data_IF_204341738003
#
_entry.id   IF_204341738003
#
_cell.length_a   1.000
_cell.length_b   1.000
_cell.length_c   1.000
_cell.angle_alpha   90.00
_cell.angle_beta   90.00
_cell.angle_gamma   90.00
#
_symmetry.space_group_name_H-M   'P 1'
#
loop_
_entity.id
_entity.type
_entity.pdbx_description
1 polymer ?
#
# COMPACT_ATOMS: atom_id res chain seq x y z
N UNK A 1 29.63 17.75 -94.64
CA UNK A 1 29.06 16.18 -93.54
C UNK A 1 30.20 16.29 -92.61
N UNK A 2 30.23 17.23 -92.19
CA UNK A 2 28.75 18.35 -91.27
C UNK A 2 28.31 16.63 -90.53
N UNK A 3 28.83 17.33 -89.11
CA UNK A 3 27.41 16.42 -88.27
C UNK A 3 28.16 16.94 -86.69
N UNK A 4 28.31 17.91 -86.30
CA UNK A 4 28.33 18.61 -85.23
C UNK A 4 29.06 18.47 -84.08
N UNK A 5 30.25 19.34 -83.58
CA UNK A 5 30.82 19.07 -82.61
C UNK A 5 30.06 20.15 -81.37
N UNK A 6 28.76 20.52 -81.33
CA UNK A 6 28.04 21.08 -80.65
C UNK A 6 27.67 20.12 -79.15
N UNK A 7 27.22 19.09 -79.57
CA UNK A 7 26.92 17.99 -78.32
C UNK A 7 27.90 17.72 -77.31
N UNK A 8 29.45 17.89 -77.63
CA UNK A 8 30.52 17.59 -76.82
C UNK A 8 30.53 18.75 -76.32
N UNK A 9 30.37 19.34 -76.68
CA UNK A 9 30.63 20.56 -76.05
C UNK A 9 29.09 21.23 -75.02
N UNK A 10 28.08 21.29 -75.75
CA UNK A 10 26.81 20.84 -74.20
C UNK A 10 27.52 20.18 -73.17
N UNK A 11 27.74 18.43 -73.32
CA UNK A 11 27.90 18.06 -72.52
C UNK A 11 29.05 18.47 -71.46
N UNK A 12 30.16 18.81 -71.86
CA UNK A 12 31.10 19.58 -71.04
C UNK A 12 30.64 21.06 -70.20
N UNK A 13 29.58 21.54 -71.01
CA UNK A 13 29.78 22.80 -69.81
C UNK A 13 28.44 22.23 -69.11
N UNK A 14 27.52 21.41 -68.79
CA UNK A 14 26.87 20.64 -68.10
C UNK A 14 27.54 20.29 -67.05
N UNK A 15 28.50 19.53 -67.31
CA UNK A 15 29.20 18.79 -66.13
C UNK A 15 30.07 19.99 -65.52
N UNK A 16 30.46 20.94 -65.62
CA UNK A 16 30.96 22.25 -64.82
C UNK A 16 29.76 23.05 -64.30
N UNK A 17 28.60 22.51 -63.87
CA UNK A 17 28.16 22.91 -62.74
C UNK A 17 27.76 22.25 -61.64
N UNK A 18 28.02 20.98 -61.82
CA UNK A 18 28.56 20.05 -60.61
C UNK A 18 29.35 20.76 -59.21
N UNK A 19 29.43 20.69 -58.03
CA UNK A 19 30.72 20.85 -56.94
C UNK A 19 30.48 22.24 -56.72
N UNK A 20 29.39 23.45 -56.35
CA UNK A 20 28.96 24.34 -55.80
C UNK A 20 27.66 24.31 -54.80
N UNK A 21 27.20 23.24 -54.07
CA UNK A 21 26.43 22.95 -53.09
C UNK A 21 26.70 22.38 -51.98
N UNK A 22 28.35 22.63 -51.59
CA UNK A 22 28.42 22.13 -50.50
C UNK A 22 27.36 22.60 -49.20
N UNK A 23 26.46 22.18 -49.15
CA UNK A 23 25.20 22.19 -48.13
C UNK A 23 25.92 22.34 -46.96
N UNK A 24 25.99 22.79 -46.13
CA UNK A 24 26.38 23.25 -44.85
C UNK A 24 24.56 22.63 -44.21
N UNK A 25 24.96 22.04 -43.66
CA UNK A 25 24.08 20.82 -42.57
C UNK A 25 23.82 22.43 -41.56
N UNK A 26 23.01 23.28 -42.00
CA UNK A 26 22.14 24.45 -41.08
C UNK A 26 20.95 23.43 -40.51
N UNK A 27 21.50 22.59 -39.48
CA UNK A 27 20.58 22.38 -38.41
C UNK A 27 19.07 23.25 -38.71
N UNK A 28 17.74 22.49 -39.17
CA UNK A 28 16.69 23.37 -38.93
C UNK A 28 16.04 23.68 -38.10
N UNK A 29 16.51 24.29 -37.31
CA UNK A 29 16.39 24.71 -35.65
C UNK A 29 16.90 26.06 -35.29
N UNK A 30 16.20 26.46 -34.30
CA UNK A 30 16.99 27.39 -33.18
C UNK A 30 16.90 27.54 -31.92
N UNK A 31 17.67 28.02 -31.51
CA UNK A 31 17.33 28.06 -29.86
C UNK A 31 16.40 28.47 -29.23
N UNK A 32 15.59 27.85 -28.66
CA UNK A 32 13.92 28.31 -28.43
C UNK A 32 14.18 28.20 -26.80
N UNK A 33 13.23 29.29 -26.31
CA UNK A 33 13.46 29.48 -24.37
C UNK A 33 12.51 27.88 -23.87
N UNK A 34 13.19 27.47 -22.76
CA UNK A 34 12.82 26.34 -22.25
C UNK A 34 13.08 26.42 -20.52
N UNK A 35 11.70 25.67 -19.37
CA UNK A 35 12.39 26.24 -18.55
C UNK A 35 12.94 25.39 -17.22
N UNK A 36 14.04 24.77 -17.74
CA UNK A 36 14.97 24.24 -17.43
C UNK A 36 16.43 24.14 -18.27
N UNK A 37 17.48 24.20 -17.72
CA UNK A 37 19.02 23.78 -18.37
C UNK A 37 19.02 22.47 -19.22
N UNK A 38 18.27 21.04 -18.15
CA UNK A 38 18.27 19.96 -18.97
C UNK A 38 17.89 20.01 -20.01
N UNK A 39 16.38 20.41 -20.34
CA UNK A 39 15.78 20.79 -21.75
C UNK A 39 16.38 21.79 -22.69
N UNK A 40 16.93 22.63 -21.72
CA UNK A 40 17.59 23.92 -22.72
C UNK A 40 18.52 23.46 -23.68
N UNK A 41 19.52 22.81 -23.03
CA UNK A 41 20.72 22.33 -23.70
C UNK A 41 20.71 21.02 -24.47
N UNK A 42 19.23 20.30 -24.38
CA UNK A 42 19.35 19.16 -25.38
C UNK A 42 17.85 19.77 -27.00
N UNK A 43 17.52 20.76 -26.50
CA UNK A 43 16.59 21.87 -27.52
C UNK A 43 17.42 21.99 -28.85
N UNK A 44 18.81 22.79 -28.36
CA UNK A 44 19.40 22.60 -29.69
C UNK A 44 20.67 23.26 -29.21
N UNK A 45 22.26 22.62 -30.32
CA UNK A 45 23.58 22.78 -30.20
C UNK A 45 24.00 24.31 -29.84
N UNK A 46 22.63 25.21 -29.96
CA UNK A 46 23.29 26.23 -30.11
C UNK A 46 22.62 27.15 -29.07
N UNK A 47 22.01 26.64 -27.88
CA UNK A 47 21.19 26.99 -26.45
C UNK A 47 22.52 27.04 -25.41
N UNK A 48 22.53 28.25 -24.70
CA UNK A 48 23.03 28.02 -23.32
C UNK A 48 22.31 28.49 -22.23
N UNK A 49 22.38 28.25 -21.09
CA UNK A 49 22.03 28.32 -20.08
C UNK A 49 22.67 29.05 -18.74
N UNK A 50 21.69 30.50 -18.41
CA UNK A 50 22.25 32.07 -17.15
C UNK A 50 21.94 31.00 -15.76
N UNK A 51 22.96 30.26 -15.26
CA UNK A 51 22.70 30.11 -13.73
C UNK A 51 22.75 31.41 -12.76
N UNK A 52 22.84 32.71 -13.24
CA UNK A 52 23.35 33.81 -12.27
C UNK A 52 21.84 34.04 -11.50
N UNK A 53 21.94 34.22 -10.24
CA UNK A 53 20.52 34.23 -9.70
C UNK A 53 19.46 35.26 -10.10
N UNK A 54 20.26 37.01 -10.06
CA UNK A 54 19.16 37.48 -10.32
C UNK A 54 18.72 37.69 -11.87
N UNK A 55 19.00 37.07 -12.81
CA UNK A 55 19.05 37.33 -14.08
C UNK A 55 17.75 37.42 -14.70
N UNK A 56 16.17 37.01 -14.03
CA UNK A 56 15.13 36.78 -14.64
C UNK A 56 14.84 37.81 -13.82
N UNK A 57 14.06 38.65 -14.03
CA UNK A 57 12.85 39.83 -13.27
C UNK A 57 12.04 39.30 -13.06
N UNK A 58 11.26 40.47 -12.23
CA UNK A 58 9.93 39.94 -11.40
C UNK A 58 8.69 40.12 -12.06
N UNK A 59 8.39 38.75 -12.46
CA UNK A 59 7.23 38.70 -13.64
C UNK A 59 7.27 37.80 -15.01
N UNK A 60 8.93 37.44 -15.25
CA UNK A 60 9.53 37.01 -16.25
C UNK A 60 9.71 35.58 -16.00
N UNK A 61 9.66 34.24 -16.64
CA UNK A 61 9.59 32.60 -16.49
C UNK A 61 11.08 32.81 -16.89
N UNK A 62 11.57 31.54 -16.09
CA UNK A 62 13.06 31.38 -15.80
C UNK A 62 13.52 30.55 -17.62
N UNK A 63 12.19 30.55 -18.57
CA UNK A 63 12.37 30.23 -19.61
C UNK A 63 13.33 31.22 -20.68
N UNK A 64 13.21 32.19 -19.79
CA UNK A 64 14.56 33.43 -20.26
C UNK A 64 15.87 33.06 -20.25
N UNK A 65 16.33 32.07 -19.14
CA UNK A 65 17.81 31.49 -19.30
C UNK A 65 18.04 30.95 -20.17
N UNK A 66 17.31 30.58 -21.15
CA UNK A 66 17.72 29.44 -22.07
C UNK A 66 18.11 30.68 -23.58
N UNK A 67 18.90 31.31 -23.81
CA UNK A 67 19.16 31.78 -24.97
C UNK A 67 20.93 31.24 -25.85
N UNK A 68 20.59 31.54 -26.63
CA UNK A 68 22.07 31.67 -27.16
C UNK A 68 23.50 32.56 -26.06
N UNK A 69 24.48 31.73 -26.31
CA UNK A 69 25.74 32.74 -25.50
C UNK A 69 25.53 34.14 -25.77
N UNK A 70 25.56 34.65 -26.68
CA UNK A 70 26.02 35.88 -26.87
C UNK A 70 24.87 36.84 -26.95
N UNK A 71 23.53 36.19 -26.35
CA UNK A 71 22.18 37.23 -26.58
C UNK A 71 21.99 37.01 -24.18
N UNK A 72 22.72 35.79 -24.19
CA UNK A 72 22.47 36.01 -22.41
C UNK A 72 24.01 37.02 -22.43
N UNK A 73 24.72 36.80 -22.82
CA UNK A 73 25.79 37.73 -22.67
C UNK A 73 25.35 39.74 -22.65
N UNK A 74 24.92 39.70 -24.02
CA UNK A 74 24.00 40.72 -24.06
C UNK A 74 22.95 40.90 -23.15
N UNK A 75 22.29 40.27 -22.41
CA UNK A 75 21.28 40.16 -21.45
C UNK A 75 22.05 40.80 -19.83
N UNK A 76 23.28 40.56 -19.98
CA UNK A 76 24.33 40.78 -18.85
C UNK A 76 24.49 39.37 -17.77
N UNK A 77 23.96 38.25 -18.30
CA UNK A 77 24.62 37.16 -17.92
C UNK A 77 26.55 36.82 -17.82
N UNK A 78 26.95 36.97 -16.68
CA UNK A 78 28.38 36.52 -16.30
C UNK A 78 28.94 35.46 -17.40
N UNK A 79 29.84 35.29 -17.76
CA UNK A 79 30.41 34.54 -18.64
C UNK A 79 30.70 33.04 -17.70
N UNK A 80 30.94 33.18 -16.54
CA UNK A 80 31.26 32.15 -15.76
C UNK A 80 29.78 31.73 -14.93
N UNK A 81 28.95 32.32 -15.54
CA UNK A 81 27.24 31.90 -15.08
C UNK A 81 26.81 31.30 -16.12
N UNK A 82 27.26 31.68 -17.22
CA UNK A 82 26.78 30.61 -18.76
C UNK A 82 26.80 29.22 -18.52
N UNK A 83 25.94 28.42 -18.33
CA UNK A 83 26.70 26.54 -19.21
C UNK A 83 26.16 26.44 -20.62
N UNK A 84 27.18 26.18 -21.29
CA UNK A 84 27.11 25.64 -21.76
C UNK A 84 28.32 24.19 -22.39
N UNK A 85 27.63 23.30 -22.59
CA UNK A 85 28.19 21.83 -22.97
C UNK A 85 29.03 21.91 -24.42
N UNK A 86 29.87 22.31 -24.20
CA UNK A 86 30.68 21.91 -25.09
C UNK A 86 31.35 20.46 -25.56
N UNK A 87 31.05 20.08 -26.45
CA UNK A 87 31.66 18.30 -27.02
C UNK A 87 33.13 18.22 -27.14
N UNK A 88 33.81 17.22 -26.60
CA UNK A 88 35.19 17.40 -26.77
C UNK A 88 35.60 15.53 -27.36
N UNK A 89 36.83 15.99 -28.01
CA UNK A 89 37.55 14.61 -28.61
C UNK A 89 39.04 14.71 -27.78
N UNK A 90 39.16 13.43 -27.07
CA UNK A 90 40.41 13.33 -25.84
C UNK A 90 41.03 11.77 -27.21
N UNK A 91 41.99 12.06 -27.60
CA UNK A 91 42.86 10.53 -27.69
C UNK A 91 44.08 9.92 -27.23
N UNK A 92 43.80 8.46 -26.91
CA UNK A 92 44.20 8.11 -26.30
C UNK A 92 45.02 7.02 -26.41
N UNK A 93 45.02 6.88 -28.10
CA UNK A 93 46.14 6.19 -29.01
C UNK A 93 46.18 6.48 -30.08
N UNK A 94 47.11 7.02 -30.91
CA UNK A 94 47.38 7.21 -32.06
C UNK A 94 48.51 6.92 -32.46
N UNK A 95 48.95 5.45 -32.94
CA UNK A 95 50.13 4.88 -33.62
C UNK A 95 49.92 4.92 -35.36
N UNK A 96 50.75 5.49 -35.72
CA UNK A 96 50.74 5.49 -37.64
C UNK A 96 50.81 4.30 -38.20
N UNK A 97 49.91 4.31 -38.73
CA UNK A 97 49.14 3.44 -40.06
C UNK A 97 50.81 2.51 -40.59
N UNK A 98 50.68 1.47 -41.04
CA UNK A 98 52.06 0.21 -41.17
C UNK A 98 51.73 -0.63 -42.60
N UNK A 99 51.74 -0.57 -43.61
CA UNK A 99 51.44 -1.22 -44.46
C UNK A 99 52.75 -2.68 -44.44
N UNK A 100 53.72 -2.88 -43.07
CA UNK A 100 54.94 -3.86 -43.91
C UNK A 100 54.10 -5.41 -43.59
N UNK A 101 53.80 -5.50 -45.10
CA UNK A 101 53.17 -7.32 -45.05
C UNK A 101 54.59 -8.32 -43.75
N UNK A 102 55.16 -8.33 -43.46
CA UNK A 102 56.25 -8.19 -42.55
C UNK A 102 56.56 -8.50 -41.59
N UNK A 103 55.30 -8.13 -40.42
CA UNK A 103 55.48 -7.70 -38.67
C UNK A 103 54.40 -8.02 -38.24
N UNK A 104 54.31 -8.71 -37.35
CA UNK A 104 52.84 -9.38 -36.46
C UNK A 104 51.79 -8.10 -36.00
N UNK A 105 51.94 -7.16 -36.35
CA UNK A 105 51.41 -6.09 -35.75
C UNK A 105 51.67 -5.09 -36.26
N UNK A 106 50.27 -5.26 -37.79
CA UNK A 106 50.01 -4.05 -38.70
C UNK A 106 48.96 -3.13 -38.12
N UNK A 107 49.15 -1.89 -38.67
CA UNK A 107 48.07 -0.58 -38.03
C UNK A 107 47.46 -0.26 -39.08
N UNK A 108 46.11 -0.76 -39.12
CA UNK A 108 45.01 0.01 -40.13
C UNK A 108 43.97 1.14 -39.67
N UNK A 109 43.74 1.16 -38.57
CA UNK A 109 43.19 2.35 -38.50
C UNK A 109 44.10 3.44 -37.23
N UNK A 110 44.05 4.78 -37.54
CA UNK A 110 44.10 5.74 -36.76
C UNK A 110 43.39 6.94 -36.35
N UNK A 111 43.43 7.72 -34.75
CA UNK A 111 43.60 6.89 -34.18
C UNK A 111 43.36 5.37 -34.00
N UNK A 112 43.41 4.54 -32.88
CA UNK A 112 43.20 3.53 -31.97
C UNK A 112 41.88 3.83 -31.12
N UNK A 113 42.33 4.57 -30.40
CA UNK A 113 41.11 4.68 -28.93
C UNK A 113 41.11 6.18 -28.55
N UNK A 114 39.63 6.65 -28.96
CA UNK A 114 39.07 7.96 -28.51
C UNK A 114 38.77 7.77 -27.52
N UNK A 115 38.35 8.95 -26.35
CA UNK A 115 36.83 9.19 -25.80
C UNK A 115 36.73 10.22 -26.26
N UNK A 116 35.18 10.10 -26.68
CA UNK A 116 34.29 11.48 -26.81
C UNK A 116 33.36 11.88 -25.89
N UNK A 117 33.11 12.73 -25.05
CA UNK A 117 32.22 13.41 -24.24
C UNK A 117 31.62 14.44 -25.03
N UNK A 118 30.15 13.50 -25.33
CA UNK A 118 29.27 14.71 -26.20
C UNK A 118 28.26 15.33 -25.34
N UNK A 119 28.02 16.56 -25.81
CA UNK A 119 26.87 17.11 -25.73
C UNK A 119 25.29 16.32 -25.33
N UNK A 120 24.42 17.03 -23.93
CA UNK A 120 22.96 16.35 -23.94
C UNK A 120 22.35 16.61 -25.33
N UNK A 121 21.36 15.66 -25.92
CA UNK A 121 20.57 16.14 -26.75
C UNK A 121 21.48 16.03 -28.29
N UNK A 122 22.67 16.01 -27.97
CA UNK A 122 23.24 15.69 -29.61
C UNK A 122 23.08 14.33 -30.20
N UNK A 123 22.26 14.11 -31.28
CA UNK A 123 22.04 12.99 -32.12
C UNK A 123 23.18 13.04 -32.73
N UNK A 124 24.47 12.36 -32.44
CA UNK A 124 25.37 11.67 -32.83
C UNK A 124 25.36 10.23 -33.35
N UNK A 125 25.53 10.07 -34.99
CA UNK A 125 25.33 8.97 -35.39
C UNK A 125 25.46 7.53 -35.11
N UNK A 126 24.74 7.13 -34.64
CA UNK A 126 25.04 6.04 -33.63
C UNK A 126 25.55 4.90 -33.85
N UNK A 127 26.42 4.90 -32.66
CA UNK A 127 27.40 3.85 -32.72
C UNK A 127 26.79 3.02 -31.91
N UNK A 128 26.59 1.99 -32.56
CA UNK A 128 25.99 0.94 -31.26
C UNK A 128 27.48 0.16 -30.95
N UNK A 129 27.70 0.91 -29.45
CA UNK A 129 28.44 0.02 -28.47
C UNK A 129 27.36 -0.77 -27.83
N UNK A 130 28.11 -2.12 -27.16
CA UNK A 130 27.50 -2.86 -26.44
C UNK A 130 27.54 -2.17 -25.16
N UNK A 131 26.54 -2.71 -24.33
CA UNK A 131 26.71 -1.83 -22.80
C UNK A 131 27.16 -2.70 -21.98
N UNK A 132 28.06 -2.23 -21.02
CA UNK A 132 28.34 -2.18 -19.72
C UNK A 132 28.50 -1.24 -18.74
N UNK A 133 28.77 -1.08 -17.61
CA UNK A 133 29.04 -0.51 -16.54
C UNK A 133 29.16 0.92 -16.31
N UNK A 134 28.79 1.96 -15.31
CA UNK A 134 29.30 3.26 -14.88
C UNK A 134 28.25 4.26 -14.80
N UNK A 135 27.84 4.70 -13.35
CA UNK A 135 28.25 5.13 -12.06
C UNK A 135 28.48 6.50 -12.03
N UNK A 136 27.41 7.44 -11.39
CA UNK A 136 27.52 8.69 -10.41
C UNK A 136 27.56 9.59 -10.81
N UNK A 137 26.38 10.45 -10.48
CA UNK A 137 27.17 12.24 -9.68
C UNK A 137 27.46 12.88 -10.81
N UNK A 138 26.61 14.30 -9.83
CA UNK A 138 26.00 15.40 -9.73
C UNK A 138 25.58 16.55 -10.27
N UNK A 139 25.20 17.71 -10.17
CA UNK A 139 24.04 18.06 -9.32
C UNK A 139 23.18 19.80 -10.15
N UNK A 140 22.30 20.02 -9.96
CA UNK A 140 21.96 21.38 -10.73
C UNK A 140 20.59 21.56 -9.72
N UNK A 141 20.40 22.89 -8.93
CA UNK A 141 21.28 23.50 -8.59
C UNK A 141 23.14 23.16 -7.69
N UNK A 142 24.32 23.12 -8.32
CA UNK A 142 24.39 23.84 -9.49
C UNK A 142 25.41 23.08 -10.11
N UNK A 143 25.07 22.87 -11.49
CA UNK A 143 25.28 21.55 -12.64
C UNK A 143 26.94 21.37 -12.62
N UNK A 144 27.15 20.56 -11.00
CA UNK A 144 28.05 19.96 -10.92
C UNK A 144 29.41 19.00 -11.68
N UNK A 145 29.41 19.55 -12.91
CA UNK A 145 29.82 18.31 -14.49
C UNK A 145 29.04 19.69 -15.26
N UNK A 146 30.29 20.06 -16.19
CA UNK A 146 29.80 20.74 -17.06
C UNK A 146 28.53 20.49 -18.38
N UNK A 147 27.84 19.78 -18.15
CA UNK A 147 26.96 18.88 -18.86
C UNK A 147 25.36 18.92 -18.48
N UNK A 148 24.96 19.68 -17.00
CA UNK A 148 23.43 19.76 -16.73
C UNK A 148 22.66 18.18 -17.11
N UNK A 149 23.58 17.06 -16.12
CA UNK A 149 22.97 16.31 -15.52
C UNK A 149 22.13 15.42 -14.47
N UNK A 150 21.85 16.65 -13.88
CA UNK A 150 20.89 15.85 -12.47
C UNK A 150 20.12 17.51 -12.19
N UNK A 151 19.22 16.84 -11.51
CA UNK A 151 18.43 18.16 -10.77
C UNK A 151 18.09 18.25 -9.08
N UNK A 152 17.95 19.28 -8.51
CA UNK A 152 17.71 19.16 -7.26
C UNK A 152 16.77 19.57 -6.51
N UNK A 153 15.64 20.25 -7.27
CA UNK A 153 14.36 20.17 -7.58
C UNK A 153 13.26 19.55 -7.73
N UNK A 154 13.76 17.97 -8.30
CA UNK A 154 13.25 16.97 -8.97
C UNK A 154 12.40 15.53 -7.47
N UNK A 155 13.08 15.65 -6.86
CA UNK A 155 12.63 14.84 -5.91
C UNK A 155 11.41 14.68 -5.59
N UNK A 156 11.24 13.25 -5.14
CA UNK A 156 9.34 12.64 -4.63
C UNK A 156 9.63 13.97 -3.52
N UNK A 157 7.93 14.21 -3.47
CA UNK A 157 7.25 15.08 -2.37
C UNK A 157 6.18 14.39 -1.63
N UNK A 158 6.29 14.56 -0.45
CA UNK A 158 5.35 13.85 0.67
C UNK A 158 4.63 15.11 1.26
N UNK A 159 3.64 14.93 1.07
CA UNK A 159 2.36 16.25 1.87
C UNK A 159 2.74 17.58 1.15
N UNK A 160 3.39 17.69 0.04
CA UNK A 160 3.82 18.81 -0.52
C UNK A 160 5.21 19.52 -0.66
N UNK A 161 5.63 18.57 0.50
CA UNK A 161 7.25 19.10 0.70
C UNK A 161 8.18 17.69 -0.02
N UNK A 162 9.38 18.46 -0.59
CA UNK A 162 10.77 18.21 -0.85
C UNK A 162 10.87 17.16 0.04
N UNK A 163 11.23 16.16 0.03
CA UNK A 163 12.08 15.03 1.12
C UNK A 163 11.60 14.99 2.35
N UNK A 164 9.92 15.68 2.55
CA UNK A 164 9.16 15.66 3.51
C UNK A 164 9.74 17.25 4.23
N UNK A 165 10.73 17.74 4.10
CA UNK A 165 11.30 18.62 4.63
C UNK A 165 12.26 17.82 5.93
N UNK A 166 12.68 16.85 5.82
CA UNK A 166 13.44 16.08 6.78
C UNK A 166 14.70 15.47 5.53
N UNK A 167 14.95 15.93 4.78
CA UNK A 167 16.31 15.91 3.88
C UNK A 167 16.51 16.59 2.84
N UNK A 168 17.65 16.37 2.52
CA UNK A 168 18.43 17.09 0.99
C UNK A 168 18.14 16.70 -0.16
N UNK A 169 17.46 17.06 -1.04
CA UNK A 169 17.39 16.57 -2.43
C UNK A 169 18.71 16.95 -3.22
N UNK A 170 19.36 15.37 -3.87
CA UNK A 170 20.42 15.52 -4.79
C UNK A 170 19.95 14.55 -6.25
N UNK A 171 20.04 15.11 -7.31
CA UNK A 171 19.70 14.15 -8.20
C UNK A 171 18.66 13.58 -8.39
N UNK A 172 17.43 14.69 -7.75
CA UNK A 172 16.28 13.41 -7.66
C UNK A 172 15.99 12.54 -6.65
N UNK A 173 16.98 11.95 -5.77
CA UNK A 173 16.92 11.54 -4.82
C UNK A 173 17.15 12.17 -3.47
N UNK A 174 16.56 11.74 -2.27
CA UNK A 174 16.51 12.50 -1.07
C UNK A 174 17.51 12.34 -0.22
N UNK A 175 18.38 12.75 0.46
CA UNK A 175 19.53 12.31 1.35
C UNK A 175 18.88 12.70 2.43
N UNK A 176 18.10 11.77 3.30
CA UNK A 176 17.72 11.90 4.41
C UNK A 176 19.10 11.77 5.99
N UNK A 177 18.29 13.18 6.42
CA UNK A 177 18.72 13.37 8.25
C UNK A 177 18.66 11.60 8.55
N UNK A 178 19.62 11.71 9.41
CA UNK A 178 19.64 10.52 10.21
C UNK A 178 18.68 9.24 11.25
N UNK A 179 17.65 10.24 11.43
CA UNK A 179 16.73 9.58 11.79
C UNK A 179 15.10 9.58 10.87
N UNK A 180 15.36 9.56 9.79
CA UNK A 180 14.29 9.52 8.94
C UNK A 180 14.85 8.74 7.77
N UNK A 181 14.07 8.16 6.89
CA UNK A 181 14.03 6.99 5.73
C UNK A 181 13.08 7.52 4.82
N UNK A 182 12.67 6.48 3.68
CA UNK A 182 11.99 6.29 2.83
C UNK A 182 12.55 7.26 1.69
N UNK A 183 11.52 7.18 0.12
CA UNK A 183 12.47 7.72 -1.09
C UNK A 183 12.14 9.34 -0.86
N UNK A 184 11.50 9.82 0.24
CA UNK A 184 10.79 11.06 0.40
C UNK A 184 11.43 11.59 1.87
N UNK A 185 11.93 10.52 2.43
CA UNK A 185 12.45 11.34 4.04
C UNK A 185 11.03 11.47 4.62
N UNK A 186 10.19 10.63 4.42
CA UNK A 186 8.53 10.24 4.94
C UNK A 186 8.50 9.69 6.10
N UNK A 187 9.52 9.18 6.16
CA UNK A 187 9.37 7.66 7.55
C UNK A 187 10.13 8.03 8.56
N UNK A 188 9.73 8.37 9.93
CA UNK A 188 11.05 8.33 10.90
C UNK A 188 11.58 7.22 11.68
N UNK A 189 12.56 7.32 11.80
CA UNK A 189 13.30 5.99 12.77
C UNK A 189 13.17 6.37 14.18
N UNK A 190 12.76 7.49 14.52
CA UNK A 190 12.33 7.51 16.13
C UNK A 190 11.08 6.97 16.35
N UNK A 191 11.58 6.27 17.97
CA UNK A 191 10.73 5.17 18.51
C UNK A 191 9.94 5.89 19.22
N UNK A 192 10.13 7.50 19.81
CA UNK A 192 8.94 8.08 20.62
C UNK A 192 7.92 7.64 21.02
N UNK A 193 7.24 7.82 20.09
CA UNK A 193 5.96 7.73 19.78
C UNK A 193 5.53 6.39 19.61
N UNK A 194 6.13 4.97 19.36
CA UNK A 194 5.84 3.80 19.85
C UNK A 194 6.08 3.19 21.31
N UNK A 195 7.07 4.16 21.86
CA UNK A 195 7.63 3.68 23.24
C UNK A 195 6.83 4.16 24.64
N UNK A 196 6.18 2.91 25.01
CA UNK A 196 5.52 3.00 26.57
C UNK A 196 5.65 2.00 27.23
N UNK A 197 6.13 2.84 28.84
CA UNK A 197 6.05 2.30 30.04
C UNK A 197 7.67 1.57 29.77
N UNK A 198 9.17 1.91 28.47
CA UNK A 198 9.73 1.09 28.39
C UNK A 198 10.14 0.02 27.04
N UNK A 199 8.63 -0.20 26.46
CA UNK A 199 8.71 -1.14 25.92
C UNK A 199 8.37 -0.51 24.85
N UNK A 200 8.76 -1.06 23.80
CA UNK A 200 8.40 -0.29 22.31
C UNK A 200 6.74 -1.40 21.87
N UNK A 201 5.92 -0.74 21.44
CA UNK A 201 4.34 -1.27 20.92
C UNK A 201 4.20 -2.26 21.98
N UNK A 202 4.46 -2.22 23.23
CA UNK A 202 4.35 -3.20 24.26
C UNK A 202 5.16 -4.46 24.27
N UNK A 203 5.31 -4.58 23.45
CA UNK A 203 6.04 -6.19 22.91
C UNK A 203 5.26 -7.09 21.52
N UNK A 204 4.26 -6.25 21.32
CA UNK A 204 3.45 -7.07 20.11
C UNK A 204 3.39 -6.27 18.64
N UNK A 205 4.58 -6.36 18.35
CA UNK A 205 4.50 -5.34 16.87
C UNK A 205 5.75 -5.10 16.95
N UNK A 206 6.16 -3.95 15.78
CA UNK A 206 6.96 -3.51 15.16
C UNK A 206 6.68 -1.79 15.03
N UNK A 207 7.98 -0.94 15.41
CA UNK A 207 7.88 0.26 15.11
C UNK A 207 8.40 0.81 14.02
N UNK A 208 7.34 1.70 13.27
CA UNK A 208 7.60 1.51 11.62
C UNK A 208 7.11 3.03 11.34
N UNK A 209 7.64 4.10 11.10
CA UNK A 209 7.72 5.62 10.91
C UNK A 209 7.08 6.32 12.05
N UNK A 210 7.63 6.00 13.13
CA UNK A 210 7.52 6.15 14.22
C UNK A 210 6.12 6.10 15.14
N UNK A 211 5.02 5.22 14.17
CA UNK A 211 4.17 4.31 14.85
C UNK A 211 4.33 2.71 14.79
N UNK A 212 2.92 2.39 15.57
CA UNK A 212 3.29 0.72 15.98
C UNK A 212 2.42 -0.18 14.92
N UNK A 213 3.44 -0.99 14.19
CA UNK A 213 3.06 -1.94 12.95
C UNK A 213 2.44 -3.32 14.20
N UNK A 214 1.26 -3.73 14.44
CA UNK A 214 1.04 -4.91 15.40
C UNK A 214 0.88 -5.89 14.60
N UNK A 215 1.26 -7.03 15.82
CA UNK A 215 1.24 -8.33 14.92
C UNK A 215 -0.37 -8.84 15.10
N UNK A 216 -0.60 -10.17 14.18
CA UNK A 216 -1.71 -10.54 14.23
C UNK A 216 -2.55 -10.72 15.43
N UNK A 217 -3.21 -10.17 15.58
CA UNK A 217 -4.47 -9.97 16.88
C UNK A 217 -3.90 -9.18 18.05
N UNK A 218 -3.39 -8.01 17.50
CA UNK A 218 -2.89 -6.70 18.51
C UNK A 218 -3.29 -5.56 17.28
N UNK A 219 -4.16 -4.98 18.36
CA UNK A 219 -4.42 -3.73 18.09
C UNK A 219 -4.71 -2.55 19.12
N UNK A 220 -4.75 -1.23 19.15
CA UNK A 220 -4.72 0.14 19.49
C UNK A 220 -3.02 0.44 18.93
N UNK A 221 -2.49 1.80 19.31
CA UNK A 221 -1.77 2.54 19.07
C UNK A 221 -0.73 2.58 19.44
N UNK A 222 -0.75 1.32 20.21
CA UNK A 222 0.82 0.69 20.91
C UNK A 222 0.72 -0.81 20.89
N UNK A 223 -0.34 -1.62 20.39
CA UNK A 223 -0.60 -2.78 20.32
C UNK A 223 -0.91 -3.34 21.64
N UNK A 224 -1.79 -2.63 22.33
CA UNK A 224 -2.28 -3.06 23.74
C UNK A 224 -3.62 -3.87 23.75
N UNK A 225 -4.02 -4.08 22.85
CA UNK A 225 -5.31 -4.36 22.83
C UNK A 225 -5.72 -5.74 21.52
N UNK A 226 -5.21 -6.74 23.10
CA UNK A 226 -5.51 -8.53 22.53
C UNK A 226 -6.94 -9.11 21.47
N UNK A 227 -7.33 -8.53 19.90
CA UNK A 227 -8.18 -9.24 19.64
C UNK A 227 -7.84 -10.63 18.75
N UNK A 228 -7.48 -11.55 19.53
CA UNK A 228 -7.77 -12.92 18.58
C UNK A 228 -8.61 -13.09 17.43
N UNK A 229 -8.15 -13.09 16.18
CA UNK A 229 -8.68 -13.14 15.22
C UNK A 229 -9.96 -13.92 15.41
N UNK A 230 -11.22 -13.18 15.27
CA UNK A 230 -12.45 -13.53 15.75
C UNK A 230 -12.79 -14.53 14.65
N UNK A 231 -12.84 -15.23 13.57
CA UNK A 231 -12.62 -15.84 12.76
C UNK A 231 -11.91 -16.88 12.22
N UNK A 232 -10.84 -17.25 13.37
CA UNK A 232 -10.01 -18.32 13.72
C UNK A 232 -10.95 -19.31 14.51
N UNK A 233 -11.56 -18.62 15.68
CA UNK A 233 -12.42 -19.58 16.83
C UNK A 233 -13.79 -19.57 16.51
N UNK A 234 -14.09 -19.01 15.72
CA UNK A 234 -15.62 -18.95 14.97
C UNK A 234 -16.50 -20.63 15.08
N UNK A 235 -15.68 -21.46 14.27
CA UNK A 235 -16.29 -22.86 13.82
C UNK A 235 -16.01 -23.21 15.43
N UNK A 236 -15.26 -23.21 16.03
CA UNK A 236 -14.87 -23.93 17.37
C UNK A 236 -15.90 -23.50 18.02
N UNK A 237 -15.94 -21.91 18.50
CA UNK A 237 -16.80 -21.07 19.23
C UNK A 237 -18.97 -22.00 18.95
N UNK A 238 -19.03 -21.88 17.61
CA UNK A 238 -20.18 -22.42 17.30
C UNK A 238 -20.09 -24.19 17.16
N UNK A 239 -19.35 -25.27 16.74
CA UNK A 239 -19.85 -26.47 17.51
C UNK A 239 -19.77 -26.89 18.35
N UNK A 240 -18.66 -26.40 19.60
CA UNK A 240 -18.81 -26.95 20.96
C UNK A 240 -19.87 -25.65 21.61
N UNK A 241 -20.77 -24.55 21.56
CA UNK A 241 -21.68 -24.73 22.06
C UNK A 241 -22.92 -24.74 21.58
N UNK A 242 -23.26 -25.08 20.27
CA UNK A 242 -24.64 -25.27 19.89
C UNK A 242 -24.06 -26.92 18.46
N UNK A 243 -23.31 -27.57 18.75
CA UNK A 243 -23.48 -28.84 18.12
C UNK A 243 -23.68 -28.64 16.02
N UNK A 244 -23.52 -26.98 15.60
CA UNK A 244 -23.71 -26.49 14.26
C UNK A 244 -22.20 -26.39 13.35
N UNK A 245 -21.87 -25.75 12.40
CA UNK A 245 -20.91 -25.34 11.74
C UNK A 245 -20.69 -25.96 10.96
N UNK A 246 -19.52 -25.82 10.31
CA UNK A 246 -18.39 -26.64 9.66
C UNK A 246 -17.79 -28.03 9.98
N UNK A 247 -17.67 -27.54 11.46
CA UNK A 247 -16.49 -28.45 11.58
C UNK A 247 -17.60 -29.23 13.23
N UNK A 248 -18.80 -29.26 13.05
CA UNK A 248 -19.98 -29.81 13.56
C UNK A 248 -19.74 -31.63 13.56
N UNK A 249 -19.05 -32.45 12.67
CA UNK A 249 -18.74 -33.72 13.04
C UNK A 249 -17.45 -33.97 13.38
N UNK A 250 -16.46 -33.33 13.62
CA UNK A 250 -15.40 -33.49 13.99
C UNK A 250 -15.16 -32.75 15.48
N UNK A 251 -15.67 -31.68 15.69
CA UNK A 251 -15.56 -30.79 16.47
C UNK A 251 -14.68 -31.29 17.65
N UNK A 252 -14.38 -32.57 18.51
CA UNK A 252 -13.50 -32.65 19.75
C UNK A 252 -12.18 -32.27 19.01
N UNK A 253 -11.83 -33.09 17.97
CA UNK A 253 -10.81 -33.77 17.37
C UNK A 253 -10.28 -32.21 16.59
N UNK A 254 -10.57 -31.37 16.43
CA UNK A 254 -10.59 -29.90 15.57
C UNK A 254 -10.21 -29.13 16.47
N UNK A 255 -10.79 -28.75 17.88
CA UNK A 255 -10.71 -28.04 18.35
C UNK A 255 -10.32 -28.36 19.80
N UNK A 256 -9.25 -27.62 20.12
CA UNK A 256 -8.66 -27.54 21.60
C UNK A 256 -9.33 -27.12 22.39
N UNK A 257 -9.80 -25.69 22.28
CA UNK A 257 -10.17 -24.58 23.51
C UNK A 257 -11.51 -25.19 24.18
N UNK A 258 -11.09 -24.40 25.16
CA UNK A 258 -12.61 -24.68 26.33
C UNK A 258 -13.67 -23.88 25.55
N UNK A 259 -14.85 -24.07 26.01
CA UNK A 259 -15.75 -23.06 26.02
C UNK A 259 -17.01 -23.29 26.90
N UNK A 260 -17.41 -22.15 27.60
CA UNK A 260 -18.71 -21.88 28.54
C UNK A 260 -19.71 -21.03 27.50
N UNK A 261 -20.89 -21.26 28.22
CA UNK A 261 -22.21 -20.96 27.65
C UNK A 261 -22.47 -19.95 28.65
N UNK A 262 -22.86 -18.47 28.51
CA UNK A 262 -23.86 -17.40 30.30
C UNK A 262 -24.08 -16.18 29.12
N UNK A 263 -25.08 -15.80 30.18
CA UNK A 263 -25.55 -14.30 29.78
C UNK A 263 -24.82 -13.77 30.03
N UNK A 264 -24.45 -12.29 29.46
CA UNK A 264 -23.52 -11.45 30.08
C UNK A 264 -23.47 -9.96 29.01
N UNK A 265 -23.23 -9.09 29.65
CA UNK A 265 -23.26 -7.84 29.00
C UNK A 265 -22.21 -7.39 27.92
N UNK A 266 -22.47 -7.69 26.68
CA UNK A 266 -21.77 -7.18 25.17
C UNK A 266 -21.02 -6.31 25.28
N UNK A 267 -19.56 -5.55 25.09
CA UNK A 267 -19.00 -4.60 24.83
C UNK A 267 -18.20 -4.99 23.57
N UNK A 268 -17.06 -3.73 23.26
CA UNK A 268 -16.44 -4.14 22.21
C UNK A 268 -15.36 -5.05 21.71
N UNK A 269 -15.19 -5.87 22.81
CA UNK A 269 -14.15 -7.01 22.72
C UNK A 269 -15.04 -8.34 22.53
N UNK A 270 -15.89 -8.25 22.40
CA UNK A 270 -16.89 -9.49 22.18
C UNK A 270 -17.12 -9.49 19.92
N UNK A 271 -16.55 -10.89 19.66
CA UNK A 271 -16.32 -11.19 18.37
C UNK A 271 -17.94 -11.36 18.28
N UNK A 272 -18.70 -10.88 17.10
CA UNK A 272 -19.79 -10.66 16.46
C UNK A 272 -20.24 -11.30 15.15
N UNK A 273 -20.21 -12.17 15.14
CA UNK A 273 -20.38 -13.17 13.91
C UNK A 273 -21.50 -13.75 13.17
N UNK A 274 -21.89 -13.54 11.82
CA UNK A 274 -23.10 -14.49 11.72
C UNK A 274 -22.89 -15.91 11.42
N UNK A 275 -23.63 -16.56 11.72
CA UNK A 275 -23.53 -18.56 11.86
C UNK A 275 -24.13 -18.63 10.43
N UNK A 276 -24.50 -20.22 10.14
CA UNK A 276 -24.56 -20.37 8.89
C UNK A 276 -26.29 -20.74 8.67
N UNK A 277 -26.77 -20.13 9.77
CA UNK A 277 -27.93 -20.40 9.91
C UNK A 277 -28.58 -19.09 9.93
N UNK A 278 -28.00 -17.91 9.92
CA UNK A 278 -28.28 -16.36 9.57
C UNK A 278 -28.47 -15.66 10.89
N UNK A 279 -28.57 -16.80 12.57
CA UNK A 279 -28.30 -15.74 13.73
C UNK A 279 -26.94 -15.11 13.82
N UNK A 280 -27.00 -14.50 15.03
CA UNK A 280 -25.78 -13.90 15.35
C UNK A 280 -25.32 -14.62 16.30
N UNK A 281 -23.93 -15.01 16.20
CA UNK A 281 -22.90 -15.82 17.35
C UNK A 281 -22.20 -14.42 17.76
N UNK A 282 -22.23 -14.66 19.33
CA UNK A 282 -21.86 -13.75 20.29
C UNK A 282 -20.74 -14.25 20.92
N UNK A 283 -19.53 -13.97 21.01
CA UNK A 283 -18.59 -14.85 22.23
C UNK A 283 -17.07 -13.91 22.26
N UNK A 284 -16.56 -13.74 23.43
CA UNK A 284 -15.44 -13.30 23.93
C UNK A 284 -14.31 -14.94 24.33
N UNK A 285 -13.34 -13.87 23.58
CA UNK A 285 -11.90 -15.37 23.70
C UNK A 285 -10.97 -14.65 24.95
N UNK A 286 -10.68 -15.57 25.91
CA UNK A 286 -9.94 -15.05 27.54
C UNK A 286 -8.76 -16.27 27.10
N UNK A 287 -7.41 -15.54 27.86
CA UNK A 287 -6.62 -16.93 28.07
C UNK A 287 -6.50 -17.06 28.92
N UNK A 288 -6.21 -18.42 29.51
CA UNK A 288 -6.32 -18.85 30.52
C UNK A 288 -4.01 -18.67 31.28
N UNK A 289 -4.04 -19.05 32.68
CA UNK A 289 -2.62 -18.23 33.16
C UNK A 289 -1.56 -19.54 32.77
N UNK A 290 -2.09 -20.57 31.99
CA UNK A 290 -1.90 -21.85 31.12
C UNK A 290 -1.87 -21.76 30.04
N UNK A 291 -2.10 -20.38 29.56
CA UNK A 291 -1.92 -20.52 27.93
C UNK A 291 -2.93 -21.08 27.14
N UNK A 292 -3.95 -21.71 28.28
CA UNK A 292 -5.04 -22.33 27.33
C UNK A 292 -6.43 -21.07 26.79
N UNK A 293 -6.47 -21.16 25.88
CA UNK A 293 -7.58 -20.65 25.83
C UNK A 293 -9.32 -21.06 25.98
N UNK A 294 -9.59 -19.96 26.21
CA UNK A 294 -11.40 -19.96 27.04
C UNK A 294 -12.29 -19.14 26.11
N UNK A 295 -13.56 -20.19 25.22
CA UNK A 295 -14.16 -19.17 24.41
C UNK A 295 -15.83 -19.02 25.31
N UNK A 296 -15.96 -17.78 25.70
CA UNK A 296 -17.77 -17.13 26.22
C UNK A 296 -18.42 -17.32 25.38
N UNK A 297 -19.53 -17.77 24.88
CA UNK A 297 -20.35 -17.60 24.12
C UNK A 297 -21.59 -17.00 24.98
N UNK A 298 -21.90 -16.12 24.62
CA UNK A 298 -23.63 -15.05 25.14
C UNK A 298 -24.36 -15.81 24.36
N UNK A 299 -25.71 -16.62 25.25
CA UNK A 299 -26.89 -17.18 24.53
C UNK A 299 -27.59 -17.18 25.51
N UNK A 300 -28.90 -16.51 24.97
CA UNK A 300 -29.86 -15.26 26.22
C UNK A 300 -31.07 -16.49 26.29
N UNK A 301 -30.54 -18.28 25.86
CA UNK A 301 -31.43 -19.20 26.19
C UNK A 301 -30.98 -19.90 27.30
N UNK A 302 -29.90 -19.54 27.49
CA UNK A 302 -29.09 -20.51 28.38
C UNK A 302 -29.84 -19.74 29.83
N UNK A 303 -30.46 -20.83 30.87
CA UNK A 303 -31.26 -20.18 31.87
C UNK A 303 -30.22 -20.01 32.93
N UNK A 304 -29.98 -18.30 33.07
CA UNK A 304 -29.22 -18.25 33.86
C UNK A 304 -29.84 -18.58 35.83
N UNK A 305 -28.14 -19.61 35.73
CA UNK A 305 -28.31 -20.36 36.98
C UNK A 305 -28.41 -19.69 38.50
N UNK A 306 -28.18 -18.23 38.77
CA UNK A 306 -28.57 -17.29 39.67
C UNK A 306 -30.14 -17.24 39.78
N UNK A 307 -31.38 -17.83 38.61
CA UNK A 307 -32.84 -17.72 38.42
C UNK A 307 -33.55 -18.54 38.36
N UNK A 308 -33.16 -20.06 38.89
CA UNK A 308 -33.95 -21.36 39.78
C UNK A 308 -34.70 -20.56 40.43
N UNK A 309 -35.69 -19.49 40.44
CA UNK A 309 -37.21 -19.50 41.02
C UNK A 309 -38.19 -20.37 40.99
N UNK A 310 -37.96 -21.53 41.52
CA UNK A 310 -39.20 -22.82 41.03
C UNK A 310 -39.97 -22.15 41.40
N UNK A 311 -41.31 -22.13 40.40
CA UNK A 311 -42.63 -21.85 40.59
C UNK A 311 -43.29 -22.78 39.95
N UNK A 312 -42.91 -23.72 40.94
CA UNK A 312 -43.45 -24.87 40.92
C UNK A 312 -43.95 -25.55 42.38
N UNK A 313 -44.01 -24.83 43.32
CA UNK A 313 -44.53 -25.17 44.25
C UNK A 313 -46.26 -24.89 44.39
N UNK A 314 -46.87 -23.67 43.59
CA UNK A 314 -48.31 -22.83 44.02
C UNK A 314 -49.34 -23.64 43.13
N UNK A 315 -48.84 -23.93 41.94
CA UNK A 315 -50.12 -24.54 41.20
C UNK A 315 -50.34 -25.88 41.83
N UNK A 316 -49.47 -26.65 42.36
CA UNK A 316 -50.08 -28.07 42.64
C UNK A 316 -50.86 -28.09 44.29
N UNK A 317 -50.57 -27.04 45.00
CA UNK A 317 -51.04 -26.90 46.08
C UNK A 317 -52.95 -26.85 45.99
N UNK A 318 -53.04 -25.87 45.15
CA UNK A 318 -53.96 -25.31 44.58
C UNK A 318 -55.45 -26.43 44.30
N UNK A 319 -54.65 -27.43 43.72
CA UNK A 319 -55.56 -28.25 43.19
C UNK A 319 -55.59 -29.39 43.90
N UNK A 320 -55.18 -29.17 44.95
CA UNK A 320 -55.24 -30.59 46.55
C UNK A 320 -56.29 -30.08 47.12
N UNK A 321 -56.49 -28.74 47.45
CA UNK A 321 -56.95 -27.92 47.89
C UNK A 321 -58.77 -28.02 48.03
N UNK A 322 -58.82 -28.28 45.82
CA UNK A 322 -60.08 -28.08 45.43
C UNK A 322 -60.82 -29.58 45.72
N UNK A 323 -60.06 -30.26 45.33
CA UNK A 323 -60.13 -31.91 45.17
C UNK A 323 -60.69 -32.13 46.35
N UNK A 324 -60.32 -32.22 47.51
CA UNK A 324 -60.32 -32.20 49.18
C UNK A 324 -61.50 -31.19 49.87
N UNK A 325 -62.16 -30.06 49.07
CA UNK A 325 -63.32 -29.63 49.47
C UNK A 325 -64.26 -30.29 48.90
N UNK A 326 -64.21 -30.44 47.40
CA UNK A 326 -65.25 -31.02 46.43
C UNK A 326 -65.58 -32.38 46.64
N UNK A 327 -64.62 -33.39 46.64
CA UNK A 327 -64.78 -34.89 46.94
C UNK A 327 -65.59 -34.89 48.33
N UNK A 328 -65.82 -34.80 49.24
CA UNK A 328 -66.68 -35.31 50.42
C UNK A 328 -67.96 -34.50 50.54
N UNK A 329 -68.03 -33.37 49.26
CA UNK A 329 -69.36 -33.16 49.39
C UNK A 329 -70.03 -33.66 48.54
N UNK A 330 -69.48 -33.95 47.37
CA UNK A 330 -69.84 -34.95 46.06
C UNK A 330 -70.25 -36.16 46.82
N UNK A 331 -69.21 -37.25 47.65
CA UNK A 331 -69.67 -37.93 47.96
C UNK A 331 -70.75 -38.21 49.37
N UNK A 332 -71.12 -36.91 49.85
CA UNK A 332 -71.90 -37.20 50.71
C UNK A 332 -73.63 -36.73 49.84
N UNK A 333 -73.14 -36.51 48.86
CA UNK A 333 -74.77 -35.96 47.96
C UNK A 333 -74.90 -37.58 47.42
N UNK A 334 -74.14 -38.35 46.80
CA UNK A 334 -74.15 -39.58 46.38
C UNK A 334 -73.87 -40.42 47.56
N UNK A 335 -74.12 -40.69 48.85
CA UNK A 335 -74.35 -41.03 49.75
C UNK A 335 -75.84 -41.14 50.43
N UNK A 336 -76.23 -40.19 49.97
CA UNK A 336 -77.84 -39.54 50.68
C UNK A 336 -78.66 -39.78 49.39
N UNK A 337 -78.12 -40.02 48.20
CA UNK A 337 -79.25 -40.36 47.14
C UNK A 337 -79.50 -42.00 46.78
N UNK A 338 -78.00 -42.77 47.38
CA UNK A 338 -78.27 -43.70 47.69
C UNK A 338 -78.76 -44.34 48.55
N UNK A 339 -78.85 -43.68 49.94
CA UNK A 339 -79.77 -44.38 51.39
C UNK A 339 -81.31 -43.80 50.75
N UNK A 340 -81.62 -42.53 50.16
CA UNK A 340 -82.79 -42.02 49.52
C UNK A 340 -83.50 -43.37 48.76
N UNK A 341 -82.50 -43.39 47.78
CA UNK A 341 -83.04 -44.75 46.84
C UNK A 341 -82.95 -45.86 47.14
N UNK A 342 -82.56 -46.38 49.31
CA UNK A 342 -82.89 -47.63 49.81
C UNK A 342 -83.99 -47.18 49.98
N UNK A 343 -84.03 -46.60 50.73
CA UNK A 343 -85.32 -46.81 51.87
C UNK A 343 -86.73 -46.61 51.16
N UNK A 344 -86.83 -45.67 49.87
CA UNK A 344 -87.90 -45.66 48.91
C UNK A 344 -88.15 -47.22 48.61
N UNK A 345 -86.91 -47.77 48.00
CA UNK A 345 -87.30 -49.35 47.42
C UNK A 345 -87.44 -50.17 49.01
N UNK A 346 -87.22 -49.65 50.27
CA UNK A 346 -87.69 -50.63 51.61
C UNK A 346 -89.04 -50.52 51.85
N UNK A 347 -89.55 -49.14 51.46
CA UNK A 347 -91.03 -48.78 51.89
C UNK A 347 -91.51 -49.68 51.11
N UNK A 348 -91.41 -49.01 49.68
CA UNK A 348 -92.18 -50.17 48.72
C UNK A 348 -92.14 -51.85 48.25
N UNK A 349 -91.08 -52.16 49.71
CA UNK A 349 -91.44 -53.76 49.92
C UNK A 349 -92.29 -54.07 51.10
N UNK A 350 -92.40 -52.98 51.84
CA UNK A 350 -93.27 -52.96 52.93
C UNK A 350 -94.94 -53.01 52.40
N UNK A 351 -94.89 -51.84 51.49
CA UNK A 351 -96.22 -51.84 50.30
C UNK A 351 -96.79 -52.91 49.63
N UNK A 352 -95.85 -53.84 49.02
CA UNK A 352 -96.37 -54.75 48.60
C UNK A 352 -96.86 -56.05 49.34
N UNK A 353 -96.17 -55.99 50.79
CA UNK A 353 -96.35 -56.97 51.45
C UNK A 353 -97.18 -56.54 52.48
N UNK A 354 -98.46 -55.63 52.36
CA UNK A 354 -99.61 -55.47 53.06
C UNK A 354 -100.62 -55.14 52.07
N UNK A 355 -100.57 -55.90 51.36
CA UNK A 355 -101.44 -56.04 50.12
C UNK A 355 -101.68 -57.55 50.03
#
# INVERSE_FOLDING_TARGET
MLSDGWTVRLGILLMLQGMTSGEKITETGSCQPQPSCHECIQSHPSCAWCKQPDFVQAGESDAERCAPQPELEYRGCLASEIIDPQGKQHILEDRPLKDNIYHENITQLSPQRIVLQLRPGYVGRRCDCRKDELLGSEALTLASGSFCSCDNVACERHNGQLCAGNGQCRCGHCQCQANYTGNACECSLDTSGCTQEGKICNGHGHCVCNRCQCDVGWLGSHCVDHQMPCEVHRDCAECKAFGTGPLSQNCSNSCSQTVRMLVAPVDERWCQMKRGDGHLLIYLIEEDKTGSILLTVNDPKVPDSTRQLNLMPVLRSAGIVVIIGLAPIVLLRVIVEICDRWNFRHLERERRNAL
#
